data_IF_440501569009
#
_entry.id   IF_440501569009
#
_cell.length_a   1.000
_cell.length_b   1.000
_cell.length_c   1.000
_cell.angle_alpha   90.00
_cell.angle_beta   90.00
_cell.angle_gamma   90.00
#
_symmetry.space_group_name_H-M   'P 1'
#
loop_
_entity.id
_entity.type
_entity.pdbx_description
1 polymer ?
#
# COMPACT_ATOMS: atom_id res chain seq x y z
N UNK A 1 18.33 4.95 -3.98
CA UNK A 1 18.58 3.50 -3.87
C UNK A 1 18.78 2.59 -5.07
N UNK A 2 18.93 1.22 -4.70
CA UNK A 2 19.81 0.69 -5.76
C UNK A 2 18.44 -0.37 -5.81
N UNK A 3 17.99 -0.89 -6.84
CA UNK A 3 16.97 -2.21 -7.29
C UNK A 3 17.14 -3.16 -7.41
N UNK A 4 18.37 -3.18 -6.33
CA UNK A 4 19.09 -4.64 -5.59
C UNK A 4 17.83 -5.57 -4.54
N UNK A 5 17.61 -4.47 -3.78
CA UNK A 5 16.99 -4.61 -2.56
C UNK A 5 15.68 -5.06 -2.82
N UNK A 6 14.81 -4.37 -3.93
CA UNK A 6 14.15 -5.18 -4.44
C UNK A 6 14.01 -6.28 -5.20
N UNK A 7 15.25 -6.84 -6.00
CA UNK A 7 15.31 -7.47 -6.53
C UNK A 7 15.28 -8.69 -5.40
N UNK A 8 16.30 -8.60 -4.34
CA UNK A 8 16.50 -9.62 -3.38
C UNK A 8 14.76 -10.00 -2.61
N UNK A 9 14.30 -9.32 -2.34
CA UNK A 9 12.43 -9.60 -2.13
C UNK A 9 11.92 -10.46 -2.79
N UNK A 10 12.26 -10.21 -4.25
CA UNK A 10 11.05 -10.85 -5.21
C UNK A 10 11.91 -12.19 -5.74
N UNK A 11 13.06 -12.27 -5.47
CA UNK A 11 14.04 -13.75 -5.23
C UNK A 11 13.78 -14.49 -4.30
N UNK A 12 13.53 -13.96 -2.67
CA UNK A 12 13.07 -14.75 -1.78
C UNK A 12 11.22 -15.01 -2.07
N UNK A 13 10.66 -14.35 -2.26
CA UNK A 13 9.09 -14.70 -2.57
C UNK A 13 9.15 -15.80 -3.63
N UNK A 14 9.73 -15.36 -4.96
CA UNK A 14 10.02 -16.68 -6.29
C UNK A 14 10.49 -17.64 -5.17
N UNK A 15 11.06 -18.09 -4.21
CA UNK A 15 11.47 -19.24 -3.73
C UNK A 15 10.26 -19.85 -2.53
N UNK A 16 9.76 -18.92 -2.63
CA UNK A 16 8.44 -19.39 -1.65
C UNK A 16 7.70 -20.15 -2.62
N UNK A 17 7.38 -19.66 -3.29
CA UNK A 17 6.50 -19.98 -4.99
C UNK A 17 7.11 -21.53 -5.37
N UNK A 18 8.13 -21.42 -4.99
CA UNK A 18 9.04 -23.03 -5.66
C UNK A 18 8.85 -24.12 -4.32
N UNK A 19 8.69 -24.09 -3.93
CA UNK A 19 8.27 -24.78 -2.94
C UNK A 19 7.01 -25.96 -3.50
N UNK A 20 7.71 -27.41 -3.75
CA UNK A 20 7.09 -28.29 -4.25
C UNK A 20 6.09 -28.90 -3.36
N UNK A 21 5.86 -28.98 -2.24
CA UNK A 21 5.17 -29.44 -1.12
C UNK A 21 3.63 -28.43 -1.38
N UNK A 22 2.44 -28.57 -1.77
CA UNK A 22 1.40 -27.76 -1.93
C UNK A 22 0.62 -27.04 -0.48
N UNK A 23 1.18 -27.69 0.56
CA UNK A 23 0.72 -27.55 1.85
C UNK A 23 1.42 -27.13 2.32
N UNK A 24 2.88 -27.10 2.29
CA UNK A 24 4.15 -26.37 2.79
C UNK A 24 4.56 -25.12 1.89
N UNK A 25 4.05 -24.85 0.95
CA UNK A 25 3.64 -23.65 0.08
C UNK A 25 2.88 -22.90 0.49
N UNK A 26 1.95 -23.16 0.62
CA UNK A 26 0.88 -22.74 1.39
C UNK A 26 1.01 -22.06 2.88
N UNK A 27 1.58 -22.68 3.33
CA UNK A 27 1.86 -22.47 4.79
C UNK A 27 2.98 -21.29 4.78
N UNK A 28 3.75 -21.28 3.88
CA UNK A 28 5.23 -20.20 3.76
C UNK A 28 4.60 -19.28 3.27
N UNK A 29 3.63 -19.41 2.30
CA UNK A 29 3.08 -17.78 2.05
C UNK A 29 2.19 -17.71 2.91
N UNK A 30 1.45 -18.13 3.59
CA UNK A 30 0.65 -17.46 4.98
C UNK A 30 1.47 -16.57 5.97
N UNK A 31 2.38 -17.40 5.84
CA UNK A 31 3.38 -16.43 6.73
C UNK A 31 4.16 -15.03 6.90
N UNK A 32 4.11 -15.38 4.79
CA UNK A 32 4.42 -14.12 4.34
C UNK A 32 3.88 -13.09 4.29
N UNK A 33 2.54 -13.80 3.79
CA UNK A 33 1.50 -12.48 3.74
C UNK A 33 1.40 -11.95 5.25
N UNK A 34 1.01 -12.79 6.46
CA UNK A 34 1.06 -12.05 7.39
C UNK A 34 2.80 -10.77 8.04
N UNK A 35 3.19 -11.69 7.88
CA UNK A 35 4.95 -10.65 8.36
C UNK A 35 4.67 -9.40 7.61
N UNK A 36 4.29 -9.52 5.88
CA UNK A 36 3.98 -8.14 5.13
C UNK A 36 2.95 -7.14 5.57
N UNK A 37 1.65 -8.01 6.17
CA UNK A 37 0.61 -7.18 6.51
C UNK A 37 0.84 -6.01 8.06
N UNK A 38 1.91 -6.57 8.52
CA UNK A 38 2.17 -5.48 9.63
C UNK A 38 3.65 -4.68 9.14
N UNK A 39 4.07 -5.11 8.30
CA UNK A 39 5.14 -4.26 7.76
C UNK A 39 4.58 -3.30 6.95
N UNK A 40 3.28 -3.99 6.22
CA UNK A 40 2.65 -2.52 5.32
C UNK A 40 1.91 -1.78 6.17
N UNK A 41 1.97 -1.65 6.73
CA UNK A 41 1.22 -1.06 7.80
C UNK A 41 2.15 0.15 8.10
N UNK A 42 3.31 0.05 8.74
CA UNK A 42 4.69 1.14 9.26
C UNK A 42 4.79 1.25 8.15
N UNK A 43 5.11 0.67 7.02
CA UNK A 43 5.76 1.02 5.21
C UNK A 43 4.35 2.51 5.06
N UNK A 44 2.98 2.32 5.42
CA UNK A 44 2.31 2.96 4.79
C UNK A 44 2.24 4.06 5.81
N UNK A 45 2.43 3.97 6.86
CA UNK A 45 2.58 4.94 7.75
C UNK A 45 3.55 6.19 7.41
N UNK A 46 5.06 6.17 7.18
CA UNK A 46 5.76 6.52 6.48
C UNK A 46 5.28 7.13 5.28
N UNK A 47 4.89 6.31 4.27
CA UNK A 47 4.94 6.87 3.18
C UNK A 47 3.65 7.79 3.03
N UNK A 48 2.40 7.89 3.56
CA UNK A 48 1.78 9.04 4.19
C UNK A 48 2.02 10.12 5.03
N UNK A 49 3.20 9.71 5.62
CA UNK A 49 3.74 10.91 5.82
C UNK A 49 4.19 12.14 5.43
N UNK A 50 5.06 11.29 4.08
CA UNK A 50 5.86 11.74 3.33
C UNK A 50 5.17 12.40 2.04
N UNK A 51 3.86 11.99 2.05
CA UNK A 51 3.23 12.41 0.82
C UNK A 51 2.16 13.92 1.70
N UNK A 52 2.39 13.97 2.63
CA UNK A 52 1.55 15.33 3.47
C UNK A 52 2.44 15.88 3.15
N UNK A 53 3.85 15.90 3.81
CA UNK A 53 4.93 16.67 3.45
C UNK A 53 5.52 17.38 2.40
N UNK A 54 5.04 16.49 1.12
CA UNK A 54 5.13 17.02 0.17
C UNK A 54 4.47 17.78 -0.56
N UNK A 55 2.67 18.05 -0.26
CA UNK A 55 1.87 18.57 -0.15
C UNK A 55 1.91 19.26 0.11
N UNK A 56 2.58 19.80 1.44
CA UNK A 56 2.36 21.14 2.29
C UNK A 56 3.77 21.58 2.33
N UNK A 57 4.32 21.28 1.69
CA UNK A 57 5.62 21.72 2.11
C UNK A 57 6.40 23.01 1.44
N UNK A 58 5.20 23.40 0.53
CA UNK A 58 5.33 24.56 -0.31
C UNK A 58 6.24 24.54 -1.71
N UNK A 59 6.32 23.58 -1.97
CA UNK A 59 7.01 22.86 -3.62
C UNK A 59 5.57 23.08 -4.44
N UNK A 60 4.73 22.54 -3.54
CA UNK A 60 3.57 23.05 -4.70
C UNK A 60 2.99 21.71 -5.63
N UNK A 61 3.52 20.72 -5.39
CA UNK A 61 3.59 19.26 -5.51
C UNK A 61 1.72 19.18 -5.99
N UNK A 62 1.68 18.67 -7.17
CA UNK A 62 0.34 18.06 -7.38
C UNK A 62 0.41 16.58 -7.57
N UNK A 63 -0.92 15.69 -6.90
CA UNK A 63 -1.01 14.56 -6.90
C UNK A 63 -0.11 14.02 -7.87
N UNK A 64 -0.11 14.31 -8.92
CA UNK A 64 0.06 13.06 -10.12
C UNK A 64 2.08 13.79 -9.68
N UNK A 65 2.50 14.19 -9.72
CA UNK A 65 3.85 14.63 -9.39
C UNK A 65 4.45 14.00 -8.07
N UNK A 66 3.26 13.89 -6.94
CA UNK A 66 4.07 13.54 -5.93
C UNK A 66 3.59 11.19 -6.27
N UNK A 67 2.69 11.14 -6.37
CA UNK A 67 2.96 9.63 -7.02
C UNK A 67 3.71 9.43 -8.22
N UNK A 68 4.30 10.45 -9.03
CA UNK A 68 5.74 10.45 -9.53
C UNK A 68 6.62 9.92 -8.99
N UNK A 69 6.96 10.81 -8.17
CA UNK A 69 8.01 10.75 -7.51
C UNK A 69 8.10 10.01 -6.76
N UNK A 70 7.81 9.38 -5.96
CA UNK A 70 7.45 8.34 -4.69
C UNK A 70 6.99 7.08 -5.76
N UNK A 71 6.50 6.75 -6.58
CA UNK A 71 6.65 5.73 -7.87
C UNK A 71 5.26 5.06 -7.27
N UNK A 72 4.47 5.78 -6.94
CA UNK A 72 2.97 4.84 -6.96
C UNK A 72 2.08 5.65 -7.28
N UNK A 73 0.98 4.56 -7.19
CA UNK A 73 -0.47 5.27 -8.29
C UNK A 73 -0.72 7.05 -7.54
N UNK A 74 -1.54 7.68 -8.74
CA UNK A 74 -2.19 8.40 -8.30
C UNK A 74 -3.25 8.20 -7.29
N UNK A 75 -4.14 7.33 -7.18
CA UNK A 75 -4.97 6.79 -6.17
C UNK A 75 -4.66 6.49 -4.76
N UNK A 76 -3.15 6.26 -4.71
CA UNK A 76 -2.55 6.25 -3.53
C UNK A 76 -2.64 7.30 -2.42
N UNK A 77 -2.10 8.56 -4.03
CA UNK A 77 -1.93 9.67 -3.06
C UNK A 77 -3.27 10.22 -2.84
N UNK A 78 -3.87 10.34 -3.40
CA UNK A 78 -5.61 10.79 -3.23
C UNK A 78 -5.86 10.08 -1.84
N UNK A 79 -6.08 8.47 -1.76
CA UNK A 79 -6.29 8.29 -0.20
C UNK A 79 -5.92 8.91 1.05
N UNK A 80 -4.42 9.16 0.70
CA UNK A 80 -4.49 9.65 2.35
C UNK A 80 -4.67 11.07 2.12
N UNK A 81 -5.13 11.93 1.60
CA UNK A 81 -6.25 13.00 1.88
C UNK A 81 -7.30 12.84 1.53
N UNK A 82 -7.74 11.74 1.25
CA UNK A 82 -9.27 11.30 1.23
C UNK A 82 -9.82 10.68 2.79
N UNK A 83 -8.76 9.81 2.77
CA UNK A 83 -9.24 9.12 3.80
C UNK A 83 -8.92 8.82 5.25
N UNK A 84 -8.52 9.65 5.65
CA UNK A 84 -8.80 10.08 6.20
C UNK A 84 -9.53 9.62 7.44
N UNK A 85 -8.70 9.07 7.26
CA UNK A 85 -9.88 9.27 7.80
C UNK A 85 -10.02 8.17 7.36
N UNK A 86 -10.15 7.95 7.24
CA UNK A 86 -10.34 7.66 7.18
C UNK A 86 -10.82 6.64 7.43
N UNK A 87 -10.76 6.41 7.41
CA UNK A 87 -11.09 6.23 7.43
C UNK A 87 -11.82 5.25 7.63
N UNK A 88 -12.30 5.67 7.81
CA UNK A 88 -12.59 5.69 7.46
C UNK A 88 -13.27 5.51 7.19
N UNK A 89 -13.54 5.45 7.21
CA UNK A 89 -14.39 5.09 6.66
C UNK A 89 -14.84 4.81 6.43
N UNK A 90 -15.10 4.68 6.11
CA UNK A 90 -15.89 4.26 5.38
C UNK A 90 -16.73 4.10 5.22
N UNK A 91 -16.74 4.01 5.10
CA UNK A 91 -17.45 3.38 4.46
C UNK A 91 -18.04 3.45 3.92
N UNK A 92 -18.26 3.03 4.03
CA UNK A 92 -19.08 2.88 3.32
C UNK A 92 -19.40 2.66 2.81
N UNK A 93 -19.61 2.40 2.87
CA UNK A 93 -20.40 2.51 2.27
C UNK A 93 -20.45 2.16 1.91
N UNK A 94 -20.51 2.00 1.65
CA UNK A 94 -21.30 2.00 1.09
C UNK A 94 -21.63 1.77 0.81
N UNK A 95 -21.01 1.95 1.05
CA UNK A 95 -22.34 2.25 0.51
C UNK A 95 -22.93 2.02 -0.12
N UNK A 96 -22.33 1.52 0.20
CA UNK A 96 -23.18 1.66 -0.11
C UNK A 96 -23.37 2.03 -0.40
N UNK A 97 -23.71 1.91 -0.63
CA UNK A 97 -24.14 2.04 -0.95
C UNK A 97 -24.68 1.96 -1.33
N UNK A 98 -24.81 2.28 -0.99
CA UNK A 98 -25.26 2.11 -0.96
C UNK A 98 -24.88 2.56 -1.66
N UNK A 99 -25.15 2.55 -0.99
CA UNK A 99 -25.55 3.08 -0.83
C UNK A 99 -25.91 3.39 -1.01
N UNK A 100 -25.29 2.77 -0.79
CA UNK A 100 -25.99 3.34 -1.03
C UNK A 100 -25.78 3.59 -0.83
N UNK A 101 -25.72 3.39 -0.88
CA UNK A 101 -26.03 4.10 -1.45
C UNK A 101 -25.70 4.22 -0.90
N UNK A 102 -25.81 4.02 -1.01
CA UNK A 102 -26.47 4.39 -1.33
C UNK A 102 -25.79 4.46 -0.34
N UNK A 103 -25.67 4.62 -1.01
CA UNK A 103 -25.90 4.99 -0.71
C UNK A 103 -25.89 5.35 -0.55
#
# INVERSE_FOLDING_TARGET
MSDEEVRRVADALNAVEQIEDREERVKAKSRVMAAQAERNKEWSKERDELIRELWAGGAGLSIRQIAARLEVKPSTVQAVFRGKGSGTARPRKRATPGEAQGG
#
